data_IF_348163715975
#
_entry.id   IF_348163715975
#
_cell.length_a   1.000
_cell.length_b   1.000
_cell.length_c   1.000
_cell.angle_alpha   90.00
_cell.angle_beta   90.00
_cell.angle_gamma   90.00
#
_symmetry.space_group_name_H-M   'P 1'
#
loop_
_entity.id
_entity.type
_entity.pdbx_description
1 polymer ?
#
# COMPACT_ATOMS: atom_id res chain seq x y z
N UNK A 1 9.75 -8.94 -9.02
CA UNK A 1 8.89 -9.51 -10.01
C UNK A 1 9.11 -9.99 -11.13
N UNK A 2 10.54 -9.40 -11.43
CA UNK A 2 10.87 -9.46 -12.99
C UNK A 2 12.10 -11.09 -12.81
N UNK A 3 12.89 -11.29 -11.67
CA UNK A 3 13.23 -12.62 -11.49
C UNK A 3 12.40 -13.80 -11.45
N UNK A 4 11.04 -13.52 -11.16
CA UNK A 4 9.97 -14.82 -10.92
C UNK A 4 9.22 -14.83 -12.46
N UNK A 5 9.27 -13.98 -13.07
CA UNK A 5 8.73 -14.13 -14.60
C UNK A 5 10.32 -14.34 -15.38
N UNK A 6 11.43 -14.70 -15.34
CA UNK A 6 12.71 -14.90 -15.96
C UNK A 6 12.84 -13.44 -16.93
N UNK A 7 12.46 -12.02 -16.50
CA UNK A 7 12.94 -10.71 -17.28
C UNK A 7 11.92 -11.11 -18.31
N UNK A 8 10.99 -11.79 -18.87
CA UNK A 8 9.74 -11.12 -19.88
C UNK A 8 9.13 -10.02 -19.31
N UNK A 9 9.07 -9.22 -20.17
CA UNK A 9 8.49 -8.13 -19.75
C UNK A 9 6.97 -7.68 -19.83
N UNK A 10 6.22 -8.69 -20.34
CA UNK A 10 5.00 -8.78 -21.37
C UNK A 10 4.24 -9.64 -19.57
N UNK A 11 5.19 -10.58 -19.12
CA UNK A 11 4.70 -11.46 -17.92
C UNK A 11 4.75 -10.68 -16.86
N UNK A 12 5.85 -9.85 -16.79
CA UNK A 12 6.29 -8.81 -15.60
C UNK A 12 4.97 -7.61 -15.38
N UNK A 13 4.80 -7.33 -16.38
CA UNK A 13 3.44 -6.53 -16.58
C UNK A 13 2.06 -7.07 -16.28
N UNK A 14 2.09 -8.11 -16.76
CA UNK A 14 0.68 -8.97 -16.52
C UNK A 14 0.50 -9.49 -14.38
N UNK A 15 1.62 -9.62 -14.36
CA UNK A 15 2.13 -10.03 -12.86
C UNK A 15 1.70 -8.81 -12.45
N UNK A 16 2.54 -7.87 -12.21
CA UNK A 16 2.04 -6.41 -11.70
C UNK A 16 0.97 -5.91 -11.82
N UNK A 17 -0.28 -6.12 -12.77
CA UNK A 17 -1.21 -5.81 -13.50
C UNK A 17 -2.80 -6.80 -12.29
N UNK A 18 -2.46 -7.95 -12.43
CA UNK A 18 -3.01 -8.87 -11.57
C UNK A 18 -2.91 -8.33 -9.97
N UNK A 19 -1.63 -8.12 -9.47
CA UNK A 19 -1.03 -7.51 -7.92
C UNK A 19 -2.31 -6.64 -7.75
N UNK A 20 -1.98 -5.46 -8.27
CA UNK A 20 -2.72 -4.41 -8.44
C UNK A 20 -4.21 -4.49 -8.28
N UNK A 21 -4.50 -4.79 -9.62
CA UNK A 21 -5.82 -5.49 -9.35
C UNK A 21 -6.32 -6.31 -8.35
N UNK A 22 -5.56 -6.90 -7.64
CA UNK A 22 -5.74 -8.08 -6.23
C UNK A 22 -6.20 -7.17 -5.13
N UNK A 23 -5.06 -5.85 -5.13
CA UNK A 23 -5.25 -5.10 -4.00
C UNK A 23 -6.34 -3.94 -4.11
N UNK A 24 -7.22 -3.23 -5.10
CA UNK A 24 -8.20 -2.45 -5.18
C UNK A 24 -9.43 -3.41 -5.20
N UNK A 25 -9.30 -5.38 -5.94
CA UNK A 25 -10.58 -5.88 -5.53
C UNK A 25 -10.47 -6.24 -3.99
N UNK A 26 -9.76 -6.15 -2.90
CA UNK A 26 -9.40 -6.21 -2.16
C UNK A 26 -10.01 -5.36 -0.88
N UNK A 27 -9.58 -3.78 -1.48
CA UNK A 27 -10.19 -2.28 -0.73
C UNK A 27 -11.91 -2.52 -1.16
N UNK A 28 -12.10 -3.07 -2.42
CA UNK A 28 -13.85 -3.04 -2.58
C UNK A 28 -14.30 -3.49 -2.11
N UNK A 29 -13.89 -4.98 -1.86
CA UNK A 29 -14.73 -6.41 -1.19
C UNK A 29 -14.79 -5.87 0.37
N UNK A 30 -13.48 -5.23 1.10
CA UNK A 30 -13.88 -4.82 2.76
C UNK A 30 -14.84 -3.74 2.40
N UNK A 31 -14.67 -2.32 1.44
CA UNK A 31 -16.01 -1.23 1.51
C UNK A 31 -17.22 -1.86 1.60
N UNK A 32 -17.79 -2.70 0.25
CA UNK A 32 -18.70 -3.19 0.88
C UNK A 32 -19.25 -4.30 1.73
N UNK A 33 -18.17 -4.91 2.63
CA UNK A 33 -18.47 -5.76 3.93
C UNK A 33 -19.06 -4.12 5.27
N UNK A 34 -18.06 -3.70 5.16
CA UNK A 34 -18.54 -2.48 5.89
C UNK A 34 -19.76 -1.91 5.39
N UNK A 35 -19.97 -1.60 4.81
CA UNK A 35 -20.83 -0.84 4.41
C UNK A 35 -22.18 -1.49 4.31
N UNK A 36 -22.37 -2.32 4.48
CA UNK A 36 -23.27 -3.27 4.61
C UNK A 36 -23.70 -3.41 6.33
N UNK A 37 -22.79 -3.14 6.95
CA UNK A 37 -23.11 -3.05 8.74
C UNK A 37 -23.21 -1.65 8.64
N UNK A 38 -22.50 -0.28 8.19
CA UNK A 38 -22.67 0.51 8.77
C UNK A 38 -22.02 1.61 7.32
N UNK A 39 -23.09 2.17 6.61
CA UNK A 39 -22.72 2.97 5.42
C UNK A 39 -21.98 4.33 5.29
N UNK A 40 -22.59 5.06 6.23
CA UNK A 40 -21.48 6.28 6.55
C UNK A 40 -20.01 5.78 7.08
N UNK A 41 -20.08 5.31 7.67
CA UNK A 41 -18.70 4.86 8.49
C UNK A 41 -17.68 4.51 7.41
N UNK A 42 -18.10 3.32 6.65
CA UNK A 42 -17.47 2.54 5.00
C UNK A 42 -17.44 4.03 4.12
N UNK A 43 -18.36 5.01 4.17
CA UNK A 43 -18.11 5.88 2.85
C UNK A 43 -17.20 6.94 3.92
N UNK A 44 -16.89 7.18 4.86
CA UNK A 44 -15.77 7.97 5.76
C UNK A 44 -14.35 7.51 5.45
N UNK A 45 -14.46 6.20 5.63
CA UNK A 45 -12.89 5.94 5.65
C UNK A 45 -12.78 5.45 4.63
N UNK A 46 -12.95 5.31 3.02
CA UNK A 46 -12.55 5.29 1.92
C UNK A 46 -12.71 5.94 0.84
N UNK A 47 -12.35 7.17 1.57
CA UNK A 47 -12.98 8.64 0.95
C UNK A 47 -11.59 8.86 -0.07
N UNK A 48 -10.41 7.70 -0.25
CA UNK A 48 -9.51 8.11 -1.42
C UNK A 48 -9.65 7.62 -2.45
N UNK A 49 -9.28 8.75 -3.49
CA UNK A 49 -9.43 8.23 -5.12
C UNK A 49 -8.26 7.07 -5.27
N UNK A 50 -8.66 6.04 -6.05
CA UNK A 50 -8.58 4.75 -6.50
C UNK A 50 -8.52 4.69 -7.64
N UNK A 51 -9.21 4.85 -8.49
CA UNK A 51 -10.28 4.23 -9.28
C UNK A 51 -9.76 5.45 -10.88
N UNK A 52 -8.89 6.78 -10.78
CA UNK A 52 -8.88 7.59 -12.17
C UNK A 52 -7.86 6.70 -13.02
N UNK A 53 -6.90 6.28 -12.75
CA UNK A 53 -6.12 5.43 -13.63
C UNK A 53 -6.53 3.96 -13.82
N UNK A 54 -6.40 3.67 -15.00
CA UNK A 54 -6.87 2.52 -15.62
C UNK A 54 -5.43 1.02 -15.08
N UNK A 55 -5.35 0.23 -15.05
CA UNK A 55 -4.77 -0.80 -14.40
C UNK A 55 -3.25 -1.04 -15.43
N UNK A 56 -3.26 -0.18 -16.41
CA UNK A 56 -2.44 -0.44 -17.36
C UNK A 56 -1.14 1.20 -16.88
N UNK A 57 -1.88 2.29 -16.51
CA UNK A 57 -1.79 3.23 -16.02
C UNK A 57 -1.14 3.62 -14.83
N UNK A 58 -1.44 2.85 -13.90
CA UNK A 58 -1.25 2.43 -12.77
C UNK A 58 -0.14 1.67 -12.34
N UNK A 59 0.31 0.58 -13.13
CA UNK A 59 1.19 0.09 -12.85
C UNK A 59 2.26 0.50 -13.77
N UNK A 60 2.37 1.53 -15.05
CA UNK A 60 3.27 2.33 -15.26
C UNK A 60 3.62 3.75 -14.21
N UNK A 61 2.76 4.62 -13.78
CA UNK A 61 3.06 5.15 -12.58
C UNK A 61 3.72 4.91 -11.79
N UNK A 62 3.14 3.60 -11.04
CA UNK A 62 3.86 3.02 -9.96
C UNK A 62 5.12 2.53 -9.89
N UNK A 63 5.56 1.88 -11.39
CA UNK A 63 6.87 1.78 -11.46
C UNK A 63 8.00 2.89 -11.66
N UNK A 64 7.60 4.64 -12.06
CA UNK A 64 8.24 5.71 -12.23
C UNK A 64 8.03 5.78 -10.87
N UNK A 65 7.06 5.99 -9.65
CA UNK A 65 7.05 6.73 -8.62
C UNK A 65 8.21 5.37 -7.55
N UNK A 66 8.47 4.30 -7.81
CA UNK A 66 9.56 3.54 -6.95
C UNK A 66 10.78 3.70 -7.93
N UNK A 67 10.90 4.61 -8.91
CA UNK A 67 12.86 4.57 -9.47
C UNK A 67 13.05 5.57 -8.32
N UNK A 68 12.30 6.29 -7.69
CA UNK A 68 12.87 7.21 -6.60
C UNK A 68 13.32 6.07 -5.13
N UNK A 69 15.00 6.43 -4.88
CA UNK A 69 15.05 5.41 -4.01
C UNK A 69 14.23 5.65 -2.85
N UNK A 70 14.19 6.91 -2.20
CA UNK A 70 13.12 7.66 -0.76
C UNK A 70 11.73 6.56 -0.92
N UNK A 71 11.32 6.30 -1.92
CA UNK A 71 10.16 5.46 -1.85
C UNK A 71 10.24 4.12 -2.28
N UNK A 72 11.30 3.12 -2.22
CA UNK A 72 10.96 2.09 -2.12
C UNK A 72 10.22 1.20 -1.02
N UNK A 73 10.55 1.80 0.10
CA UNK A 73 10.11 1.25 1.10
C UNK A 73 8.79 1.19 1.75
N UNK A 74 8.17 2.39 0.77
CA UNK A 74 6.60 2.68 0.62
C UNK A 74 5.68 1.76 0.42
N UNK A 75 4.38 1.09 1.03
CA UNK A 75 3.44 -0.15 1.37
C UNK A 75 2.73 0.44 -0.98
N UNK A 76 2.52 -0.75 -1.39
CA UNK A 76 2.09 -0.39 -2.62
C UNK A 76 0.61 -0.12 -2.39
N UNK A 77 -0.28 -0.09 -1.50
CA UNK A 77 -1.08 0.68 -1.37
C UNK A 77 -1.64 1.93 -1.12
N UNK A 78 -0.42 2.76 -0.33
CA UNK A 78 -0.03 3.60 -0.51
C UNK A 78 0.31 4.74 -2.08
N UNK A 79 0.99 3.95 -2.40
CA UNK A 79 1.88 4.42 -3.71
C UNK A 79 0.31 4.35 -4.66
N UNK A 80 -0.34 3.41 -4.43
CA UNK A 80 -1.48 3.44 -5.38
C UNK A 80 -2.26 4.67 -5.14
N UNK A 81 -2.34 5.43 -3.95
CA UNK A 81 -3.51 6.37 -3.85
C UNK A 81 -2.67 7.55 -4.39
N UNK A 82 -1.18 7.61 -3.95
CA UNK A 82 -0.85 8.69 -4.66
C UNK A 82 -0.49 8.66 -5.83
N UNK A 83 -0.49 7.54 -6.53
CA UNK A 83 -0.10 7.73 -8.43
C UNK A 83 -1.17 8.29 -8.40
N UNK A 84 -2.75 7.71 -8.29
CA UNK A 84 -4.09 8.49 -8.23
C UNK A 84 -3.75 9.81 -8.56
N UNK A 85 -3.55 10.56 -7.30
CA UNK A 85 -3.55 12.15 -6.44
C UNK A 85 -2.71 12.90 -7.80
N UNK A 86 -1.86 12.30 -8.08
CA UNK A 86 -0.57 12.71 -9.17
C UNK A 86 -1.94 13.32 -10.69
N UNK A 87 -2.58 11.39 -11.01
CA UNK A 87 -3.36 12.07 -12.44
C UNK A 87 -4.29 12.67 -12.14
N UNK A 88 -5.17 12.71 -10.98
CA UNK A 88 -5.55 13.75 -10.90
C UNK A 88 -5.36 15.59 -10.37
N UNK A 89 -3.92 15.93 -10.73
CA UNK A 89 -3.95 16.98 -10.62
C UNK A 89 -3.83 17.36 -9.49
N UNK A 90 -4.12 16.66 -8.05
CA UNK A 90 -3.83 17.21 -6.68
C UNK A 90 -2.87 18.42 -6.36
N UNK A 91 -3.68 19.38 -5.40
CA UNK A 91 -2.19 19.92 -5.31
C UNK A 91 -1.13 19.41 -4.33
N UNK A 92 0.43 19.48 -5.09
CA UNK A 92 1.71 18.87 -4.54
C UNK A 92 1.94 19.03 -3.46
N UNK A 93 1.30 20.08 -2.48
CA UNK A 93 1.78 20.48 -1.19
C UNK A 93 1.01 18.73 -0.44
N UNK A 94 -0.18 18.45 -1.03
CA UNK A 94 -1.00 16.95 -0.23
C UNK A 94 -0.59 16.34 -0.50
N UNK A 95 -0.27 15.80 -2.10
CA UNK A 95 0.84 14.86 -2.20
C UNK A 95 1.86 14.79 -1.76
N UNK A 96 2.60 15.73 -1.38
CA UNK A 96 3.67 15.50 -0.52
C UNK A 96 3.26 15.22 1.43
N UNK A 97 2.41 15.97 1.72
CA UNK A 97 1.99 15.53 3.14
C UNK A 97 1.88 13.81 3.32
N UNK A 98 0.79 13.74 2.28
CA UNK A 98 0.86 12.07 1.82
C UNK A 98 1.34 11.29 2.21
N UNK A 99 2.79 11.81 1.38
CA UNK A 99 3.83 10.75 1.11
C UNK A 99 4.29 10.62 2.81
N UNK A 100 4.75 11.91 3.04
CA UNK A 100 5.41 12.12 4.34
C UNK A 100 4.39 10.76 5.34
N UNK A 101 3.08 11.47 5.41
CA UNK A 101 2.66 10.80 6.43
C UNK A 101 2.30 9.05 6.58
N UNK A 102 2.51 8.62 5.25
CA UNK A 102 2.68 7.52 4.70
C UNK A 102 3.87 6.70 5.15
N UNK A 103 4.94 7.32 4.73
CA UNK A 103 6.59 7.12 5.66
C UNK A 103 6.65 6.81 7.08
N UNK A 104 5.88 8.09 7.62
CA UNK A 104 5.79 8.08 8.92
C UNK A 104 5.13 6.32 9.62
N UNK A 105 3.76 6.25 9.23
CA UNK A 105 2.91 4.93 9.65
C UNK A 105 3.56 4.00 9.02
N UNK A 106 4.25 3.55 8.07
CA UNK A 106 5.04 2.60 8.07
C UNK A 106 6.14 1.85 8.99
N UNK A 107 7.42 3.41 8.95
CA UNK A 107 8.26 3.44 10.34
C UNK A 107 7.66 2.89 11.17
N UNK A 108 6.63 3.52 11.91
CA UNK A 108 5.95 3.59 13.12
C UNK A 108 5.38 2.15 13.08
N UNK A 109 4.58 1.30 12.18
CA UNK A 109 4.45 -0.21 12.09
C UNK A 109 5.41 -0.70 12.17
N UNK A 110 6.44 -0.77 11.91
CA UNK A 110 7.73 -1.27 11.56
C UNK A 110 8.62 -1.16 13.39
N UNK A 111 8.78 -0.14 14.07
CA UNK A 111 8.83 -0.27 15.46
C UNK A 111 8.27 -1.18 15.90
N UNK A 112 6.79 -0.49 15.77
CA UNK A 112 5.56 -1.73 16.92
C UNK A 112 5.99 -2.48 16.65
N UNK A 113 6.15 -3.05 15.66
CA UNK A 113 5.94 -4.82 15.37
C UNK A 113 7.40 -5.24 16.05
N UNK A 114 8.98 -4.23 15.65
CA UNK A 114 10.08 -5.11 15.93
C UNK A 114 10.19 -4.92 17.81
N UNK A 115 9.16 -4.10 18.68
CA UNK A 115 8.88 -4.15 20.00
C UNK A 115 8.60 -5.23 20.71
N UNK A 116 6.99 -5.48 19.73
CA UNK A 116 6.42 -6.92 20.29
C UNK A 116 6.68 -8.00 20.00
N UNK A 117 8.05 -7.79 19.21
CA UNK A 117 8.63 -9.33 18.75
C UNK A 117 9.88 -9.71 19.78
N UNK A 118 10.44 -8.25 20.52
CA UNK A 118 11.04 -8.83 21.42
C UNK A 118 10.41 -8.72 23.01
N UNK A 119 9.21 -8.22 22.92
CA UNK A 119 8.46 -8.71 24.40
C UNK A 119 8.41 -10.04 24.63
N UNK A 120 7.35 -10.49 23.29
CA UNK A 120 7.26 -12.45 22.81
C UNK A 120 8.39 -13.00 23.40
N UNK A 121 10.18 -12.47 22.58
CA UNK A 121 10.82 -13.24 23.13
C UNK A 121 11.80 -13.17 24.46
N UNK A 122 11.33 -11.96 24.84
CA UNK A 122 11.75 -12.06 26.75
C UNK A 122 10.70 -12.74 27.61
N UNK A 123 9.48 -12.93 27.21
CA UNK A 123 7.87 -13.64 27.39
C UNK A 123 8.98 -15.34 27.70
N UNK A 124 9.02 -15.12 26.80
CA UNK A 124 9.71 -17.25 25.95
C UNK A 124 11.02 -17.00 26.78
N UNK A 125 11.81 -16.27 26.94
CA UNK A 125 12.70 -16.45 28.24
C UNK A 125 12.46 -16.38 29.56
N UNK A 126 11.75 -15.92 30.18
CA UNK A 126 11.09 -15.74 31.65
C UNK A 126 10.54 -17.09 31.83
N UNK A 127 9.38 -17.89 31.18
CA UNK A 127 8.48 -19.18 30.63
C UNK A 127 9.99 -20.15 30.60
N UNK A 128 10.92 -20.37 29.96
CA UNK A 128 11.69 -21.04 29.76
C UNK A 128 12.74 -21.47 30.74
N UNK A 129 12.90 -19.85 31.83
CA UNK A 129 13.98 -20.61 33.06
C UNK A 129 12.99 -20.13 34.27
N UNK A 130 11.93 -20.56 34.33
CA UNK A 130 10.96 -20.64 35.50
C UNK A 130 11.01 -22.22 36.01
#
# INVERSE_FOLDING_TARGET
VDQLVDHNPDYSHKMKAAYVNGVLDGRLFYYFKIWAEQSEFADSIFTETTDYLSSNELVRSLNSFYEEPLHVYLPVPSAIIIANMYAEQMPIKMIEEYILHSKFWINKLMLDMEEDGYKKLLDQKVEKHR
#
